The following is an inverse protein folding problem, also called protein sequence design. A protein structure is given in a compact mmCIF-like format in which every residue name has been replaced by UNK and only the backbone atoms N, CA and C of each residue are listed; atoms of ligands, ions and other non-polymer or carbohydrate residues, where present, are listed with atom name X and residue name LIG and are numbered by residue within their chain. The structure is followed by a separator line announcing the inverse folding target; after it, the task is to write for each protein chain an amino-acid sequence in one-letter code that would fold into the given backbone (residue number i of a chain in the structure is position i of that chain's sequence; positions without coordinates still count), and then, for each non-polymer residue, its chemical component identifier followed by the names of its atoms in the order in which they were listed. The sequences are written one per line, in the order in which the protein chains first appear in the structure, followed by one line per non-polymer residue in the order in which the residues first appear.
data_IF_015036459073
#
_entry.id   IF_015036459073
#
_cell.length_a   1.000
_cell.length_b   1.000
_cell.length_c   1.000
_cell.angle_alpha   90.00
_cell.angle_beta   90.00
_cell.angle_gamma   90.00
#
_symmetry.space_group_name_H-M   'P 1'
#
loop_
_entity.id
_entity.type
_entity.pdbx_description
1 polymer ?
#
# COMPACT_ATOMS: atom_id res chain seq x y z
N UNK A 1 15.21 17.34 8.45
CA UNK A 1 14.10 17.37 7.51
C UNK A 1 14.13 16.02 6.61
N UNK A 2 13.16 16.01 6.16
CA UNK A 2 13.25 14.95 4.98
C UNK A 2 13.44 14.87 3.55
N UNK A 3 14.57 14.23 3.13
CA UNK A 3 14.90 15.04 1.54
C UNK A 3 13.97 15.29 0.97
N UNK A 4 12.90 14.48 0.71
CA UNK A 4 11.67 15.09 -0.44
C UNK A 4 11.44 17.00 0.07
N UNK A 5 11.15 16.91 1.84
CA UNK A 5 10.64 18.55 1.83
C UNK A 5 12.02 19.56 1.62
N UNK A 6 12.99 18.90 1.63
CA UNK A 6 14.21 19.84 1.27
C UNK A 6 14.54 20.36 -0.13
N UNK A 7 13.94 19.22 -0.69
CA UNK A 7 13.69 19.45 -2.37
C UNK A 7 12.67 20.28 -2.77
N UNK A 8 11.70 20.01 -2.14
CA UNK A 8 10.20 21.09 -2.21
C UNK A 8 10.94 22.72 -1.59
N UNK A 9 11.48 22.40 -1.09
CA UNK A 9 11.86 23.84 -0.43
C UNK A 9 12.75 24.81 -1.03
N UNK A 10 13.86 23.76 -1.76
CA UNK A 10 15.19 24.44 -2.63
C UNK A 10 14.10 24.97 -4.01
N UNK A 11 13.01 23.96 -4.79
CA UNK A 11 12.28 24.01 -5.91
C UNK A 11 11.42 25.84 -5.75
N UNK A 12 11.08 25.69 -4.27
CA UNK A 12 10.18 26.90 -4.04
C UNK A 12 11.34 28.07 -4.06
N UNK A 13 12.55 28.27 -3.48
CA UNK A 13 13.57 29.25 -3.63
C UNK A 13 13.97 29.11 -5.28
N UNK A 14 14.19 27.95 -5.61
CA UNK A 14 14.75 28.30 -7.45
C UNK A 14 13.46 29.53 -8.66
N UNK A 15 12.22 28.85 -7.82
CA UNK A 15 11.29 29.39 -8.93
C UNK A 15 10.36 30.71 -8.22
N UNK A 16 11.07 31.19 -6.98
CA UNK A 16 10.71 32.28 -6.35
C UNK A 16 9.51 32.22 -6.14
N UNK A 17 8.59 31.27 -5.24
CA UNK A 17 7.78 30.52 -4.85
C UNK A 17 7.56 30.69 -3.34
N UNK A 18 6.85 31.57 -2.80
CA UNK A 18 6.74 31.48 -1.18
C UNK A 18 6.19 30.43 -0.49
N UNK A 19 6.75 30.09 0.77
CA UNK A 19 6.23 29.17 1.23
C UNK A 19 6.68 29.34 2.81
N UNK A 20 5.78 28.59 3.42
CA UNK A 20 5.86 28.60 5.30
C UNK A 20 6.13 27.38 5.80
N UNK A 21 7.52 27.00 6.75
CA UNK A 21 7.09 26.11 7.70
C UNK A 21 6.38 26.21 8.82
N UNK A 22 5.21 25.41 9.00
CA UNK A 22 4.71 25.81 9.86
C UNK A 22 4.80 24.95 11.10
N UNK A 23 5.28 23.32 10.72
CA UNK A 23 5.79 22.74 12.45
C UNK A 23 6.71 22.79 12.46
N UNK A 24 7.45 22.72 14.13
CA UNK A 24 8.93 22.66 14.17
C UNK A 24 9.97 21.50 13.67
N UNK A 25 9.21 20.30 13.48
CA UNK A 25 9.84 19.18 12.94
C UNK A 25 9.86 19.43 11.55
N UNK A 26 9.70 20.48 10.96
CA UNK A 26 9.59 21.20 9.39
C UNK A 26 9.31 19.90 8.39
N UNK A 27 8.12 19.47 8.74
CA UNK A 27 7.36 17.98 8.23
C UNK A 27 5.84 18.73 7.82
N UNK A 28 5.60 19.78 7.90
CA UNK A 28 4.43 20.44 7.55
C UNK A 28 5.07 21.69 6.89
N UNK A 29 4.45 21.91 5.72
CA UNK A 29 4.85 23.34 4.75
C UNK A 29 3.92 23.76 4.21
N UNK A 30 3.49 25.00 3.90
CA UNK A 30 2.47 25.69 3.74
C UNK A 30 3.22 26.38 2.09
N UNK A 31 2.39 26.37 0.75
CA UNK A 31 3.09 26.71 -0.25
C UNK A 31 2.36 27.64 -0.98
N UNK A 32 2.38 28.89 -1.53
CA UNK A 32 1.51 29.32 -1.94
C UNK A 32 1.98 29.58 -3.56
N UNK A 33 0.94 28.87 -4.46
CA UNK A 33 0.99 28.59 -5.46
C UNK A 33 -0.17 29.19 -6.20
N UNK A 34 -0.24 29.86 -7.84
CA UNK A 34 -1.74 30.48 -8.12
C UNK A 34 -2.20 31.14 -7.26
N UNK A 35 -2.38 32.18 -6.60
CA UNK A 35 -3.31 32.56 -5.05
C UNK A 35 -3.61 31.53 -4.70
N UNK A 36 -3.42 29.88 -4.35
CA UNK A 36 -3.64 29.25 -3.45
C UNK A 36 -2.47 28.63 -2.59
N UNK A 37 -3.27 28.57 -0.99
CA UNK A 37 -2.36 27.36 -0.36
C UNK A 37 -2.23 25.94 -0.67
N UNK A 38 -1.25 25.27 -0.42
CA UNK A 38 -1.03 24.09 -0.67
C UNK A 38 0.03 23.48 0.59
N UNK A 39 -0.42 22.38 1.51
CA UNK A 39 -0.07 21.73 2.47
C UNK A 39 0.33 20.71 1.56
N UNK A 40 2.33 20.54 2.25
CA UNK A 40 2.50 19.25 2.39
C UNK A 40 2.86 18.93 3.38
N UNK A 41 3.13 17.31 3.40
CA UNK A 41 2.85 16.93 5.07
C UNK A 41 3.91 15.39 5.29
N UNK A 42 4.68 15.80 5.56
CA UNK A 42 5.87 14.77 5.47
C UNK A 42 5.90 13.77 3.70
N UNK A 43 5.47 12.57 3.31
CA UNK A 43 5.25 12.54 1.82
C UNK A 43 4.28 12.63 1.48
N UNK A 44 3.04 13.28 1.97
CA UNK A 44 1.50 13.84 1.11
C UNK A 44 1.73 15.11 0.74
N UNK A 45 1.10 14.86 -0.55
CA UNK A 45 1.01 16.08 -1.33
C UNK A 45 -0.26 16.20 -1.80
N UNK A 46 -0.68 17.90 -2.05
CA UNK A 46 -2.05 18.37 -2.84
C UNK A 46 -2.04 17.98 -4.21
N UNK A 47 -1.19 17.05 -4.66
CA UNK A 47 -1.38 16.99 -5.62
C UNK A 47 -2.39 16.00 -6.24
N UNK A 48 -2.86 14.91 -5.57
CA UNK A 48 -3.85 13.84 -5.54
C UNK A 48 -4.77 14.12 -4.44
N UNK A 49 -6.09 13.77 -4.66
CA UNK A 49 -7.27 13.97 -3.70
C UNK A 49 -7.44 12.48 -2.80
N UNK A 50 -7.93 12.63 -1.19
CA UNK A 50 -7.83 11.15 -0.71
C UNK A 50 -8.33 9.63 -1.43
N UNK A 51 -9.21 10.15 -1.79
CA UNK A 51 -9.80 8.56 -2.68
C UNK A 51 -8.87 8.25 -3.84
N UNK A 52 -8.08 8.56 -4.48
CA UNK A 52 -7.04 8.45 -5.21
C UNK A 52 -5.92 7.77 -4.77
N UNK A 53 -5.51 8.49 -3.25
CA UNK A 53 -4.32 8.42 -2.37
C UNK A 53 -4.66 6.95 -1.76
N UNK A 54 -5.64 6.60 -1.30
CA UNK A 54 -6.65 5.14 -1.37
C UNK A 54 -6.57 4.49 -1.98
N UNK A 55 -6.86 4.70 -3.59
CA UNK A 55 -6.53 3.84 -4.45
C UNK A 55 -5.34 3.25 -4.92
N UNK A 56 -4.07 4.30 -4.42
CA UNK A 56 -2.86 4.19 -4.72
C UNK A 56 -2.26 3.50 -4.00
N UNK A 57 -2.32 3.14 -2.31
CA UNK A 57 -2.59 2.48 -1.51
C UNK A 57 -2.56 1.65 -1.08
N UNK A 58 -3.61 1.00 -2.24
CA UNK A 58 -4.12 -0.64 -2.15
C UNK A 58 -3.78 -1.57 -3.64
N UNK A 59 -3.23 -2.38 -2.63
CA UNK A 59 -2.41 -3.09 -4.01
C UNK A 59 -3.38 -3.95 -5.14
N UNK A 60 -4.81 -4.27 -4.54
CA UNK A 60 -5.96 -4.77 -4.90
C UNK A 60 -6.56 -3.91 -5.93
N UNK A 61 -7.20 -2.59 -5.15
CA UNK A 61 -7.46 -1.51 -6.13
C UNK A 61 -6.90 -1.03 -7.57
N UNK A 62 -5.38 -0.87 -7.45
CA UNK A 62 -4.78 -0.69 -8.10
C UNK A 62 -4.61 -1.87 -9.18
N UNK A 63 -4.32 -3.15 -8.95
CA UNK A 63 -4.76 -4.04 -9.77
C UNK A 63 -5.91 -4.20 -10.80
N UNK A 64 -6.95 -3.59 -10.20
CA UNK A 64 -8.51 -4.00 -11.00
C UNK A 64 -8.36 -2.29 -11.62
N UNK A 65 -8.02 -1.56 -11.50
CA UNK A 65 -7.86 -0.31 -12.37
C UNK A 65 -7.03 -0.64 -13.14
N UNK A 66 -5.85 -0.54 -13.06
CA UNK A 66 -4.88 -0.76 -14.58
C UNK A 66 -4.75 -1.89 -15.05
N UNK A 67 -4.83 -3.30 -15.02
CA UNK A 67 -5.21 -4.89 -15.56
C UNK A 67 -5.39 -5.04 -16.89
N UNK A 68 -6.19 -4.10 -17.44
CA UNK A 68 -7.09 -3.56 -18.40
C UNK A 68 -6.56 -2.81 -19.24
N UNK A 69 -5.31 -2.36 -18.76
CA UNK A 69 -5.01 -0.87 -19.65
C UNK A 69 -3.19 -1.29 -19.81
N UNK A 70 -2.92 -2.15 -18.98
CA UNK A 70 -1.07 -1.94 -19.09
C UNK A 70 -0.67 -3.62 -18.40
N UNK A 71 0.20 -4.17 -18.80
CA UNK A 71 0.79 -5.38 -18.46
C UNK A 71 1.28 -5.43 -16.88
N UNK A 72 0.18 -6.53 -16.49
CA UNK A 72 0.57 -6.39 -14.65
C UNK A 72 1.23 -8.29 -14.37
N UNK A 73 1.63 -8.18 -13.54
CA UNK A 73 1.67 -9.47 -12.98
C UNK A 73 -0.07 -10.21 -12.45
N UNK A 74 -0.24 -11.36 -12.84
CA UNK A 74 -1.27 -11.61 -12.43
C UNK A 74 -1.41 -11.83 -11.03
N UNK A 75 -2.35 -11.43 -10.23
CA UNK A 75 -2.55 -10.85 -8.92
C UNK A 75 -3.98 -11.41 -8.59
N UNK A 76 -4.32 -12.14 -7.50
CA UNK A 76 -5.63 -12.42 -6.65
C UNK A 76 -4.99 -11.95 -5.46
N UNK A 77 -6.43 -11.48 -4.91
CA UNK A 77 -6.19 -11.15 -3.57
C UNK A 77 -7.19 -11.97 -2.50
N UNK A 78 -6.97 -12.39 -1.01
CA UNK A 78 -7.54 -13.13 -0.32
C UNK A 78 -7.85 -12.43 0.88
N UNK A 79 -9.05 -11.94 1.38
CA UNK A 79 -9.54 -11.61 2.88
C UNK A 79 -8.62 -12.75 3.72
N UNK A 80 -8.51 -11.83 4.82
CA UNK A 80 -8.04 -12.69 6.10
C UNK A 80 -9.15 -13.79 6.66
N UNK A 81 -9.02 -15.00 6.68
CA UNK A 81 -9.56 -15.56 7.55
C UNK A 81 -10.23 -15.14 8.65
N UNK A 82 -9.14 -14.27 9.48
CA UNK A 82 -9.64 -13.47 11.12
C UNK A 82 -10.42 -12.49 10.88
N UNK A 83 -11.20 -11.92 9.43
CA UNK A 83 -11.81 -11.10 9.46
C UNK A 83 -13.02 -11.16 10.74
N UNK A 84 -12.71 -9.71 10.76
CA UNK A 84 -14.72 -9.04 12.04
C UNK A 84 -15.70 -10.53 11.25
N UNK A 85 -16.63 -10.46 11.57
CA UNK A 85 -18.05 -11.33 11.40
C UNK A 85 -19.04 -10.67 10.68
N UNK A 86 -18.99 -9.18 10.66
CA UNK A 86 -19.44 -8.48 9.43
C UNK A 86 -18.82 -8.14 8.23
N UNK A 87 -17.37 -9.18 7.78
CA UNK A 87 -16.87 -9.38 6.59
C UNK A 87 -16.75 -10.53 6.31
N UNK A 88 -17.16 -11.45 7.36
CA UNK A 88 -17.66 -12.87 6.52
C UNK A 88 -18.70 -13.08 5.39
N UNK A 89 -19.65 -11.98 5.25
CA UNK A 89 -20.07 -12.07 3.80
C UNK A 89 -19.25 -12.06 2.38
N UNK A 90 -18.30 -11.40 3.10
CA UNK A 90 -16.92 -11.50 1.25
C UNK A 90 -16.13 -12.76 1.75
N UNK A 91 -15.80 -13.62 2.59
CA UNK A 91 -14.77 -14.10 2.40
C UNK A 91 -14.90 -15.51 1.91
N UNK A 92 -14.08 -15.46 0.48
CA UNK A 92 -14.27 -16.76 -0.88
C UNK A 92 -13.82 -17.68 0.11
N UNK A 93 -12.64 -17.61 0.92
CA UNK A 93 -11.50 -18.88 0.92
C UNK A 93 -11.64 -19.06 2.76
N UNK A 94 -12.66 -19.54 3.55
CA UNK A 94 -12.55 -19.84 4.92
C UNK A 94 -11.38 -19.71 5.70
N UNK A 95 -10.77 -20.32 4.86
CA UNK A 95 -9.44 -20.91 5.85
C UNK A 95 -8.07 -21.06 5.16
N UNK A 96 -7.02 -20.94 6.13
CA UNK A 96 -5.49 -20.38 5.20
C UNK A 96 -5.11 -21.60 4.99
N UNK A 97 -5.67 -23.22 4.34
CA UNK A 97 -5.24 -24.13 3.72
C UNK A 97 -6.04 -23.40 2.38
N UNK A 98 -7.48 -23.35 2.80
CA UNK A 98 -8.00 -22.81 0.91
C UNK A 98 -7.69 -21.85 0.48
N UNK A 99 -6.44 -21.08 1.00
CA UNK A 99 -5.67 -19.59 0.24
C UNK A 99 -4.45 -20.53 -0.79
N UNK A 100 -4.16 -20.97 0.27
CA UNK A 100 -2.62 -22.07 -0.10
C UNK A 100 -3.22 -22.88 -1.54
N UNK A 101 -3.97 -23.58 -0.89
CA UNK A 101 -4.50 -24.45 -2.46
C UNK A 101 -4.69 -23.63 -3.57
N UNK A 102 -5.21 -22.55 -3.12
CA UNK A 102 -5.74 -21.47 -4.65
C UNK A 102 -4.30 -21.26 -5.44
N UNK A 103 -3.66 -20.47 -4.23
CA UNK A 103 -2.43 -19.67 -4.62
C UNK A 103 -1.60 -20.94 -5.08
N UNK A 104 -1.65 -22.13 -5.50
CA UNK A 104 -0.58 -23.38 -5.69
C UNK A 104 -1.60 -23.74 -6.85
N UNK A 105 -2.70 -23.64 -7.07
CA UNK A 105 -3.29 -23.70 -8.35
C UNK A 105 -3.23 -22.77 -9.27
N UNK A 106 -3.40 -21.88 -8.94
CA UNK A 106 -3.45 -20.98 -10.04
C UNK A 106 -2.35 -20.52 -10.30
N UNK A 107 -0.92 -20.30 -9.71
CA UNK A 107 0.64 -19.62 -9.97
C UNK A 107 1.47 -20.70 -9.57
N UNK A 108 2.42 -20.80 -11.21
CA UNK A 108 3.52 -21.26 -10.65
C UNK A 108 4.50 -20.62 -10.01
N UNK A 109 5.68 -21.49 -8.63
CA UNK A 109 6.51 -21.10 -8.80
C UNK A 109 7.65 -20.69 -9.19
N UNK A 110 8.63 -19.52 -8.72
CA UNK A 110 8.54 -18.58 -7.75
C UNK A 110 6.98 -17.86 -7.51
N UNK A 111 6.45 -17.49 -6.52
CA UNK A 111 5.27 -16.37 -6.55
C UNK A 111 5.59 -15.46 -5.19
N UNK A 112 5.04 -14.15 -5.38
CA UNK A 112 5.49 -13.30 -5.04
C UNK A 112 4.21 -13.59 -3.85
N UNK A 113 3.76 -13.33 -2.38
CA UNK A 113 3.42 -13.34 -1.76
C UNK A 113 2.87 -11.93 -0.61
N UNK A 114 2.12 -10.78 -0.74
CA UNK A 114 2.52 -9.52 -0.24
C UNK A 114 1.34 -9.45 0.76
N UNK A 115 1.42 -8.08 1.39
CA UNK A 115 0.08 -8.05 1.68
C UNK A 115 -0.78 -6.37 1.21
N UNK A 116 -1.83 -6.59 1.00
CA UNK A 116 -2.30 -5.65 0.07
C UNK A 116 -1.95 -4.09 0.89
N UNK A 117 -1.85 -3.47 1.70
CA UNK A 117 -1.55 -1.98 2.31
C UNK A 117 -0.32 -1.73 2.93
N UNK A 118 0.21 -1.02 2.88
CA UNK A 118 1.69 -0.28 3.44
C UNK A 118 2.50 -0.40 3.04
N UNK A 119 3.95 -0.29 3.27
CA UNK A 119 5.11 0.70 2.61
C UNK A 119 6.36 -0.55 3.17
N UNK A 120 7.20 -0.02 2.12
CA UNK A 120 8.83 -0.31 2.23
C UNK A 120 9.01 -1.93 2.46
N UNK A 121 8.43 -2.39 1.73
CA UNK A 121 8.48 -3.86 1.64
C UNK A 121 8.64 -5.16 2.48
N UNK A 122 7.66 -4.80 3.33
CA UNK A 122 7.59 -5.36 4.72
C UNK A 122 6.36 -6.01 4.21
N UNK A 123 6.69 -7.65 4.74
CA UNK A 123 5.53 -8.37 4.79
C UNK A 123 5.28 -8.90 2.90
N UNK A 124 6.88 -8.58 2.24
CA UNK A 124 6.71 -9.19 0.66
C UNK A 124 7.65 -10.03 0.98
N UNK A 125 6.51 -11.21 0.12
CA UNK A 125 7.59 -12.74 -0.11
C UNK A 125 7.72 -13.30 -1.14
N UNK A 126 9.27 -13.85 -0.99
CA UNK A 126 9.31 -14.43 -2.67
C UNK A 126 9.35 -16.00 -1.90
N UNK A 127 8.32 -16.75 -2.41
CA UNK A 127 7.92 -18.09 -1.91
C UNK A 127 8.21 -19.02 -2.93
N UNK A 128 9.14 -19.87 -2.61
CA UNK A 128 9.81 -21.09 -3.72
C UNK A 128 8.81 -22.47 -3.81
N UNK A 129 8.45 -22.84 -2.43
CA UNK A 129 7.42 -24.18 -2.48
C UNK A 129 6.32 -23.53 -1.46
N UNK A 130 5.40 -24.42 -1.41
CA UNK A 130 4.04 -24.32 -0.70
C UNK A 130 4.03 -24.08 0.90
N UNK A 131 5.42 -24.43 1.55
CA UNK A 131 5.45 -24.37 2.66
C UNK A 131 6.02 -22.59 3.55
N UNK A 132 6.80 -22.27 1.81
CA UNK A 132 7.06 -20.60 2.23
C UNK A 132 6.13 -20.02 2.30
N UNK A 133 5.05 -20.18 0.96
CA UNK A 133 3.97 -19.43 0.86
C UNK A 133 2.83 -19.43 2.20
N UNK A 134 2.52 -21.17 2.73
CA UNK A 134 2.36 -21.13 3.64
C UNK A 134 2.59 -19.80 5.09
N UNK A 135 3.90 -19.57 5.35
CA UNK A 135 4.83 -19.03 6.57
C UNK A 135 4.28 -17.47 5.96
N UNK A 136 4.31 -17.17 4.82
CA UNK A 136 4.11 -15.90 4.38
C UNK A 136 2.40 -15.38 4.64
N UNK A 137 1.75 -16.22 4.27
CA UNK A 137 0.16 -16.09 4.40
C UNK A 137 -0.13 -16.08 6.16
N UNK A 138 0.26 -16.83 6.80
CA UNK A 138 0.21 -16.60 8.31
C UNK A 138 0.97 -15.33 8.57
N UNK A 139 2.14 -15.00 8.29
CA UNK A 139 2.72 -13.32 9.03
C UNK A 139 2.05 -12.81 8.53
N UNK A 140 1.36 -12.61 7.52
CA UNK A 140 0.44 -11.44 7.09
C UNK A 140 -1.02 -10.96 7.78
N UNK A 141 -1.23 -12.34 7.95
CA UNK A 141 -2.66 -12.45 8.87
C UNK A 141 -2.78 -12.80 10.20
N UNK A 142 -1.56 -12.69 11.14
CA UNK A 142 -1.36 -12.77 12.23
C UNK A 142 -1.64 -11.56 12.65
N UNK A 143 -2.62 -11.73 13.67
CA UNK A 143 -3.57 -10.55 14.91
C UNK A 143 -2.82 -10.15 15.51
N UNK A 144 -2.07 -10.59 16.22
CA UNK A 144 -1.13 -10.46 17.14
C UNK A 144 0.10 -9.29 16.85
N UNK A 145 -0.17 -9.41 15.24
CA UNK A 145 1.59 -8.23 14.85
C UNK A 145 1.03 -6.92 14.82
N UNK A 146 1.42 -5.76 14.62
CA UNK A 146 1.39 -5.03 14.39
C UNK A 146 1.68 -4.47 12.88
N UNK A 147 1.85 -5.72 11.63
CA UNK A 147 1.45 -5.37 10.29
C UNK A 147 0.87 -6.02 9.91
N UNK A 148 -0.43 -6.70 10.75
CA UNK A 148 -1.70 -7.37 10.47
C UNK A 148 -2.19 -6.54 8.75
N UNK A 149 -3.06 -6.78 7.92
CA UNK A 149 -3.52 -7.12 6.52
C UNK A 149 -4.48 -7.88 6.75
N UNK A 150 -5.92 -7.14 6.51
CA UNK A 150 -6.90 -7.69 6.05
C UNK A 150 -6.99 -8.68 4.54
N UNK A 151 -5.95 -8.15 3.97
CA UNK A 151 -5.71 -8.72 2.61
C UNK A 151 -4.29 -9.31 2.08
N UNK A 152 -4.22 -9.76 1.93
CA UNK A 152 -3.08 -10.44 1.09
C UNK A 152 -3.22 -10.97 -0.35
#
# INVERSE_FOLDING_TARGET
MLDNVSLLLQACENLNISYEIIYPAENLIKVKFDDKYHYFCNYSTPLINQAVAKILKDKEYTYHILNKKIKLPQTIGFLSPYCDLKYKMYLKFPTIEDIILEITEKFSIPVIVKRNSGSSGHNVFLCQNKDEIRNAVKQIFDINNNRYDYIA
#
